data_IF_296177520643
#
_entry.id   IF_296177520643
#
_cell.length_a   1.000
_cell.length_b   1.000
_cell.length_c   1.000
_cell.angle_alpha   90.00
_cell.angle_beta   90.00
_cell.angle_gamma   90.00
#
_symmetry.space_group_name_H-M   'P 1'
#
loop_
_entity.id
_entity.type
_entity.pdbx_description
1 polymer ?
#
# COMPACT_ATOMS: atom_id res chain seq x y z
N UNK A 1 -22.13 1.26 53.54
CA UNK A 1 -21.09 0.03 53.66
C UNK A 1 -21.70 -0.85 52.43
N UNK A 2 -21.32 -0.60 51.24
CA UNK A 2 -21.93 -1.61 49.82
C UNK A 2 -20.86 -2.20 49.79
N UNK A 3 -21.46 -3.83 50.23
CA UNK A 3 -20.62 -5.21 50.28
C UNK A 3 -20.01 -5.00 48.55
N UNK A 4 -18.41 -5.69 49.33
CA UNK A 4 -17.63 -5.78 48.30
C UNK A 4 -17.83 -7.08 47.14
N UNK A 5 -18.22 -7.44 46.41
CA UNK A 5 -18.77 -8.53 45.55
C UNK A 5 -17.23 -9.26 45.62
N UNK A 6 -17.37 -10.53 46.11
CA UNK A 6 -16.13 -10.89 45.74
C UNK A 6 -15.82 -11.30 43.80
N UNK A 7 -14.66 -10.69 43.90
CA UNK A 7 -14.12 -10.69 42.60
C UNK A 7 -13.56 -12.15 42.37
N UNK A 8 -14.79 -12.29 40.99
CA UNK A 8 -14.58 -13.84 40.68
C UNK A 8 -13.26 -14.19 40.21
N UNK A 9 -12.41 -15.32 40.55
CA UNK A 9 -10.94 -14.97 39.97
C UNK A 9 -10.91 -15.66 38.45
N UNK A 10 -12.18 -15.61 37.92
CA UNK A 10 -12.42 -15.56 36.63
C UNK A 10 -12.61 -14.49 35.20
N UNK A 11 -12.55 -13.43 36.50
CA UNK A 11 -13.26 -12.37 35.60
C UNK A 11 -11.85 -11.45 34.77
N UNK A 12 -10.70 -11.91 35.07
CA UNK A 12 -9.16 -11.23 35.02
C UNK A 12 -9.13 -11.95 33.33
N UNK A 13 -10.01 -12.62 33.10
CA UNK A 13 -9.32 -13.47 31.65
C UNK A 13 -9.81 -12.73 30.77
N UNK A 14 -11.69 -11.78 30.82
CA UNK A 14 -12.71 -11.83 30.06
C UNK A 14 -11.49 -10.17 30.14
N UNK A 15 -10.94 -9.72 30.74
CA UNK A 15 -10.74 -8.26 30.60
C UNK A 15 -10.08 -7.75 29.38
N UNK A 16 -10.20 -6.66 29.22
CA UNK A 16 -9.85 -6.19 27.39
C UNK A 16 -8.57 -5.93 27.24
N UNK A 17 -7.74 -5.94 28.62
CA UNK A 17 -6.47 -5.79 28.52
C UNK A 17 -5.74 -7.25 28.30
N UNK A 18 -6.13 -8.67 28.64
CA UNK A 18 -5.66 -9.62 28.49
C UNK A 18 -5.47 -9.83 26.73
N UNK A 19 -7.44 -9.88 26.80
CA UNK A 19 -7.63 -9.28 25.02
C UNK A 19 -6.75 -9.12 24.45
N UNK A 20 -6.33 -7.46 24.37
CA UNK A 20 -5.03 -7.13 23.60
C UNK A 20 -3.73 -7.64 23.90
N UNK A 21 -3.35 -7.98 24.86
CA UNK A 21 -1.97 -8.59 25.30
C UNK A 21 -2.03 -10.19 24.31
N UNK A 22 -3.11 -10.61 24.16
CA UNK A 22 -3.43 -12.25 23.66
C UNK A 22 -3.48 -11.95 21.77
N UNK A 23 -3.96 -10.84 21.81
CA UNK A 23 -4.25 -10.54 20.25
C UNK A 23 -2.71 -9.65 19.69
N UNK A 24 -2.14 -8.75 20.34
CA UNK A 24 -0.65 -8.24 20.33
C UNK A 24 0.12 -9.82 20.19
N UNK A 25 0.51 -10.40 20.85
CA UNK A 25 1.01 -11.90 20.89
C UNK A 25 0.77 -12.63 19.81
N UNK A 26 -0.20 -12.64 19.12
CA UNK A 26 -0.99 -13.45 17.95
C UNK A 26 -0.12 -12.23 17.00
N UNK A 27 -0.64 -11.54 16.87
CA UNK A 27 0.08 -10.60 15.57
C UNK A 27 1.41 -11.29 15.24
N UNK A 28 2.40 -10.95 16.59
CA UNK A 28 3.37 -11.18 16.34
C UNK A 28 3.81 -12.51 15.97
N UNK A 29 3.50 -13.18 16.96
CA UNK A 29 3.81 -15.08 16.49
C UNK A 29 3.09 -15.67 15.75
N UNK A 30 2.00 -15.00 14.80
CA UNK A 30 1.52 -15.67 13.75
C UNK A 30 2.36 -15.69 11.91
N UNK A 31 2.76 -14.19 12.29
CA UNK A 31 4.26 -14.63 11.18
C UNK A 31 5.03 -16.00 10.98
N UNK A 32 5.89 -15.97 12.34
CA UNK A 32 6.43 -17.20 12.13
C UNK A 32 6.29 -18.22 12.59
N UNK A 33 5.10 -18.64 13.03
CA UNK A 33 3.79 -19.94 13.15
C UNK A 33 3.78 -20.34 11.56
N UNK A 34 3.52 -19.25 10.53
CA UNK A 34 3.09 -19.45 9.17
C UNK A 34 4.66 -19.43 8.57
N UNK A 35 5.43 -19.05 8.68
CA UNK A 35 6.80 -19.55 7.96
C UNK A 35 7.85 -20.97 8.65
N UNK A 36 7.43 -21.25 9.89
CA UNK A 36 8.27 -22.02 10.36
C UNK A 36 7.42 -23.00 9.82
N UNK A 37 6.41 -23.77 9.54
CA UNK A 37 5.59 -24.87 9.59
C UNK A 37 4.84 -25.02 7.96
N UNK A 38 5.37 -24.39 7.08
CA UNK A 38 4.87 -24.47 5.49
C UNK A 38 3.25 -23.96 5.44
N UNK A 39 2.54 -23.49 6.77
CA UNK A 39 1.66 -23.21 6.64
C UNK A 39 1.10 -22.10 5.63
N UNK A 40 2.35 -21.18 5.15
CA UNK A 40 2.08 -20.68 4.61
C UNK A 40 1.59 -21.15 2.61
N UNK A 41 2.21 -22.01 2.46
CA UNK A 41 2.07 -23.16 1.05
C UNK A 41 0.79 -24.05 1.19
N UNK A 42 0.43 -24.50 2.73
CA UNK A 42 -0.74 -24.82 2.94
C UNK A 42 -1.97 -23.93 2.36
N UNK A 43 -1.75 -22.42 3.26
CA UNK A 43 -3.08 -21.75 2.55
C UNK A 43 -3.11 -21.39 1.45
N UNK A 44 -1.86 -20.84 0.56
CA UNK A 44 -1.82 -20.76 -0.89
C UNK A 44 -2.69 -21.68 -1.74
N UNK A 45 -2.31 -22.98 -1.52
CA UNK A 45 -3.12 -24.39 -1.52
C UNK A 45 -4.64 -24.24 -2.00
N UNK A 46 -4.79 -24.13 -0.55
CA UNK A 46 -6.01 -23.43 0.08
C UNK A 46 -7.13 -22.48 -0.68
N UNK A 47 -6.45 -21.41 -0.78
CA UNK A 47 -6.76 -20.43 -1.77
C UNK A 47 -7.05 -20.41 -3.18
N UNK A 48 -6.05 -21.30 -3.81
CA UNK A 48 -6.24 -21.78 -5.03
C UNK A 48 -7.48 -22.86 -5.52
N UNK A 49 -7.90 -24.03 -4.45
CA UNK A 49 -8.90 -24.36 -4.45
C UNK A 49 -10.12 -24.02 -4.63
N UNK A 50 -10.90 -24.64 -6.00
CA UNK A 50 -11.89 -23.99 -6.39
C UNK A 50 -13.22 -24.87 -7.00
N UNK A 51 -14.49 -24.59 -6.56
CA UNK A 51 -15.84 -25.58 -6.49
C UNK A 51 -16.59 -25.20 -7.58
N UNK A 52 -16.86 -25.76 -8.12
CA UNK A 52 -17.83 -25.59 -9.32
C UNK A 52 -19.03 -25.55 -9.04
N UNK A 53 -19.98 -24.07 -9.01
CA UNK A 53 -21.38 -24.30 -8.20
C UNK A 53 -21.89 -23.99 -9.59
N UNK A 54 -22.87 -24.72 -10.93
CA UNK A 54 -23.74 -24.41 -11.52
C UNK A 54 -22.40 -23.98 -13.11
N UNK A 55 -22.08 -24.89 -13.25
CA UNK A 55 -20.43 -24.53 -14.36
C UNK A 55 -20.04 -23.25 -13.87
N UNK A 56 -19.87 -22.37 -12.71
CA UNK A 56 -18.82 -21.44 -12.64
C UNK A 56 -17.95 -21.98 -11.28
N UNK A 57 -16.59 -21.56 -11.65
CA UNK A 57 -15.44 -22.08 -11.30
C UNK A 57 -14.96 -21.05 -9.78
N UNK A 58 -15.40 -21.11 -8.61
CA UNK A 58 -15.37 -20.37 -7.75
C UNK A 58 -15.00 -20.48 -6.81
N UNK A 59 -13.50 -19.79 -6.19
CA UNK A 59 -12.90 -20.12 -5.08
C UNK A 59 -12.93 -20.12 -3.82
N UNK A 60 -12.56 -21.35 -3.02
CA UNK A 60 -13.05 -21.68 -2.09
C UNK A 60 -13.20 -20.87 -0.75
N UNK A 61 -12.08 -20.14 -0.61
CA UNK A 61 -11.84 -19.22 0.19
C UNK A 61 -12.78 -17.99 -0.12
N UNK A 62 -13.29 -17.80 -1.21
CA UNK A 62 -14.75 -16.60 -1.42
C UNK A 62 -15.62 -17.23 -1.00
N UNK A 63 -16.08 -18.49 -1.40
CA UNK A 63 -16.95 -18.88 -0.63
C UNK A 63 -17.50 -18.79 0.16
N UNK A 64 -16.68 -19.54 1.23
CA UNK A 64 -16.64 -19.48 2.91
C UNK A 64 -16.75 -18.28 3.29
N UNK A 65 -15.91 -16.53 2.57
CA UNK A 65 -16.17 -16.03 3.04
C UNK A 65 -17.37 -15.11 2.77
N UNK A 66 -18.08 -15.49 1.62
CA UNK A 66 -20.08 -14.98 1.18
C UNK A 66 -20.73 -15.82 2.22
N UNK A 67 -20.35 -17.02 2.22
CA UNK A 67 -21.57 -17.69 3.95
C UNK A 67 -21.39 -17.05 5.11
N UNK A 68 -20.28 -17.21 5.48
CA UNK A 68 -19.74 -16.47 6.53
C UNK A 68 -20.33 -14.75 6.81
N UNK A 69 -19.97 -14.06 5.96
CA UNK A 69 -20.71 -12.58 5.88
C UNK A 69 -22.52 -12.32 5.46
N UNK A 70 -22.44 -13.66 5.26
CA UNK A 70 -24.29 -13.48 4.64
C UNK A 70 -24.81 -14.14 6.12
N UNK A 71 -23.99 -14.77 6.62
CA UNK A 71 -24.60 -15.42 8.26
C UNK A 71 -24.71 -13.93 8.82
N UNK A 72 -23.46 -13.35 9.05
CA UNK A 72 -23.35 -11.99 10.27
C UNK A 72 -24.06 -11.12 9.26
N UNK A 73 -24.56 -10.82 8.04
CA UNK A 73 -25.63 -10.09 7.59
C UNK A 73 -26.68 -10.25 8.52
N UNK A 74 -26.91 -11.50 8.24
CA UNK A 74 -28.26 -11.96 8.59
C UNK A 74 -28.88 -12.19 10.25
N UNK A 75 -27.68 -12.21 11.09
CA UNK A 75 -27.48 -12.53 12.40
C UNK A 75 -28.05 -10.77 13.10
N UNK A 76 -26.91 -9.79 12.01
CA UNK A 76 -27.07 -8.43 12.33
C UNK A 76 -27.77 -7.86 12.06
N UNK A 77 -28.76 -8.02 11.11
CA UNK A 77 -29.39 -7.39 9.84
C UNK A 77 -30.44 -6.33 10.93
N UNK A 78 -30.91 -6.73 11.82
CA UNK A 78 -31.45 -5.55 12.47
C UNK A 78 -30.72 -4.43 13.38
N UNK A 79 -29.40 -4.61 12.97
CA UNK A 79 -28.93 -3.61 14.08
C UNK A 79 -27.59 -3.52 12.51
N UNK A 80 -28.03 -3.21 11.79
CA UNK A 80 -27.42 -2.82 10.57
C UNK A 80 -28.37 -1.49 9.63
N UNK A 81 -27.83 -0.07 10.10
CA UNK A 81 -28.42 0.97 9.21
C UNK A 81 -27.76 1.31 7.94
N UNK A 82 -28.67 1.55 6.70
CA UNK A 82 -27.77 2.10 5.33
C UNK A 82 -26.70 2.97 5.75
N UNK A 83 -26.47 3.91 6.29
CA UNK A 83 -25.08 4.59 6.86
C UNK A 83 -23.80 3.46 7.32
N UNK A 84 -24.50 2.54 7.60
CA UNK A 84 -23.38 1.07 8.08
C UNK A 84 -22.74 0.74 6.78
N UNK A 85 -23.72 0.52 5.81
CA UNK A 85 -23.68 -0.55 4.86
C UNK A 85 -22.47 0.49 3.56
N UNK A 86 -22.97 2.04 3.91
CA UNK A 86 -22.10 2.80 3.44
C UNK A 86 -20.98 2.77 3.52
N UNK A 87 -20.25 3.10 4.99
CA UNK A 87 -18.94 2.52 5.55
C UNK A 87 -17.97 1.41 5.20
N UNK A 88 -18.84 0.55 5.12
CA UNK A 88 -18.88 -0.61 4.72
C UNK A 88 -17.64 -0.66 3.41
N UNK A 89 -18.63 0.03 2.17
CA UNK A 89 -18.54 0.28 1.01
C UNK A 89 -16.94 0.75 0.99
N UNK A 90 -17.14 2.50 1.63
CA UNK A 90 -15.40 2.76 1.79
C UNK A 90 -14.88 2.34 1.99
N UNK A 91 -14.54 1.17 3.36
CA UNK A 91 -13.31 0.57 3.71
C UNK A 91 -13.13 -0.78 2.72
N UNK A 92 -14.03 -0.83 1.74
CA UNK A 92 -14.37 -2.24 0.40
C UNK A 92 -13.33 -1.32 -0.32
N UNK A 93 -13.52 0.00 -0.36
CA UNK A 93 -12.88 0.77 -1.19
C UNK A 93 -11.38 0.98 -1.39
N UNK A 94 -11.50 1.55 0.31
CA UNK A 94 -9.83 1.65 0.61
C UNK A 94 -8.47 0.63 0.18
N UNK A 95 -9.33 -0.55 0.95
CA UNK A 95 -8.78 -2.06 1.18
C UNK A 95 -8.07 -2.07 -0.59
N UNK A 96 -9.55 -1.96 -1.35
CA UNK A 96 -9.00 -2.02 -2.90
C UNK A 96 -7.88 -1.15 -3.89
N UNK A 97 -7.70 -0.16 -2.90
CA UNK A 97 -7.06 1.03 -3.06
C UNK A 97 -5.10 0.74 -2.70
N UNK A 98 -5.60 -0.09 -1.54
CA UNK A 98 -4.34 -0.46 -0.43
C UNK A 98 -3.48 -1.28 -1.36
N UNK A 99 -4.19 -2.40 -1.96
CA UNK A 99 -3.82 -3.99 -2.94
C UNK A 99 -3.47 -3.19 -4.42
N UNK A 100 -4.18 -2.22 -5.03
CA UNK A 100 -3.67 -1.40 -6.20
C UNK A 100 -2.45 -0.72 -6.20
N UNK A 101 -1.98 -0.15 -4.96
CA UNK A 101 -1.07 0.74 -4.67
C UNK A 101 0.17 -0.61 -4.26
N UNK A 102 0.16 -1.43 -3.74
CA UNK A 102 1.35 -1.87 -2.96
C UNK A 102 1.85 -3.61 -3.40
N UNK A 103 0.92 -4.17 -4.77
CA UNK A 103 1.16 -5.35 -5.14
C UNK A 103 1.11 -5.64 -6.34
N UNK A 104 1.88 -4.74 -7.13
CA UNK A 104 1.83 -4.51 -8.75
C UNK A 104 2.10 -5.47 -9.24
N UNK A 105 3.82 -6.26 -8.74
CA UNK A 105 4.39 -7.55 -9.11
C UNK A 105 3.47 -8.17 -8.81
N UNK A 106 2.53 -8.21 -7.65
CA UNK A 106 2.49 -9.55 -7.13
C UNK A 106 1.20 -10.20 -8.38
N UNK A 107 0.01 -9.60 -8.64
CA UNK A 107 -0.65 -9.72 -9.15
C UNK A 107 -1.50 -10.48 -8.45
N UNK A 108 -1.70 -10.42 -7.32
CA UNK A 108 -2.64 -11.07 -6.17
C UNK A 108 -4.09 -10.68 -6.24
N UNK A 109 -4.74 -11.51 -6.29
CA UNK A 109 -6.59 -11.87 -6.11
C UNK A 109 -6.83 -10.97 -5.21
N UNK A 110 -8.00 -10.69 -5.06
CA UNK A 110 -8.67 -10.08 -3.41
C UNK A 110 -9.03 -11.32 -2.62
N UNK A 111 -8.84 -11.81 -2.74
CA UNK A 111 -9.42 -12.86 -1.95
C UNK A 111 -8.22 -14.04 -1.65
N UNK A 112 -6.99 -13.79 -1.93
CA UNK A 112 -5.57 -13.67 -1.03
C UNK A 112 -5.34 -14.20 0.11
N UNK A 113 -6.13 -14.99 0.91
CA UNK A 113 -5.81 -14.54 2.41
C UNK A 113 -4.86 -14.11 2.85
N UNK A 114 -3.60 -14.25 2.92
CA UNK A 114 -2.32 -14.32 3.19
C UNK A 114 -2.09 -12.56 3.09
N UNK A 115 -2.19 -11.54 1.69
CA UNK A 115 -1.54 -11.01 1.15
C UNK A 115 -2.50 -9.95 1.85
N UNK A 116 -3.66 -10.24 2.19
CA UNK A 116 -4.86 -9.44 3.24
C UNK A 116 -4.92 -9.49 4.48
N UNK A 117 -4.35 -10.50 4.94
CA UNK A 117 -4.30 -10.66 6.07
C UNK A 117 -3.65 -9.45 7.34
N UNK A 118 -2.78 -8.45 6.52
CA UNK A 118 -2.33 -7.38 6.91
C UNK A 118 -3.95 -6.03 7.29
N UNK A 119 -4.43 -6.17 6.45
CA UNK A 119 -5.49 -5.46 6.45
C UNK A 119 -6.65 -5.76 7.73
N UNK A 120 -7.10 -7.38 7.41
CA UNK A 120 -7.92 -7.44 8.50
C UNK A 120 -7.61 -7.74 10.17
N UNK A 121 -5.99 -8.13 9.83
CA UNK A 121 -5.44 -8.28 11.55
C UNK A 121 -5.47 -7.22 12.08
N UNK A 122 -5.04 -5.85 11.31
CA UNK A 122 -4.73 -4.72 12.00
C UNK A 122 -6.12 -3.63 12.15
N UNK A 123 -7.04 -4.36 11.26
CA UNK A 123 -8.22 -3.95 11.56
C UNK A 123 -9.16 -4.29 12.51
N UNK A 124 -9.22 -5.81 13.42
CA UNK A 124 -9.65 -6.12 14.51
C UNK A 124 -8.88 -5.60 15.59
N UNK A 125 -7.63 -5.51 15.36
CA UNK A 125 -6.36 -4.90 17.04
C UNK A 125 -6.96 -3.44 16.70
N UNK A 126 -6.86 -2.55 15.82
CA UNK A 126 -8.01 -1.39 16.13
C UNK A 126 -9.53 -1.50 16.33
N UNK A 127 -9.98 -2.33 16.81
CA UNK A 127 -11.13 -2.74 17.40
C UNK A 127 -10.76 -3.13 19.10
N UNK A 128 -10.07 -4.17 19.07
CA UNK A 128 -9.20 -4.69 20.50
C UNK A 128 -8.87 -3.73 21.28
N UNK A 129 -8.02 -2.90 20.66
CA UNK A 129 -7.45 -1.62 21.03
C UNK A 129 -8.17 -0.41 21.58
N UNK A 130 -9.52 -0.04 20.77
CA UNK A 130 -10.38 0.40 21.07
C UNK A 130 -11.76 0.12 22.52
N UNK A 131 -11.56 -1.08 22.42
CA UNK A 131 -11.93 -1.42 23.83
C UNK A 131 -11.43 -1.51 24.74
N UNK A 132 -9.79 -1.61 25.57
CA UNK A 132 -9.04 -1.52 26.16
C UNK A 132 -9.34 -0.03 26.47
N UNK A 133 -8.98 0.80 25.62
CA UNK A 133 -8.77 1.96 26.10
C UNK A 133 -10.00 2.62 26.26
N UNK A 134 -11.17 2.32 25.87
CA UNK A 134 -12.70 2.89 26.16
C UNK A 134 -12.59 2.38 27.64
N UNK A 135 -12.50 0.92 27.97
CA UNK A 135 -12.23 0.58 29.31
C UNK A 135 -11.46 1.83 30.19
N UNK A 136 -10.24 1.93 30.44
CA UNK A 136 -9.28 2.92 30.45
C UNK A 136 -10.48 4.27 30.59
N UNK A 137 -11.23 4.93 30.09
CA UNK A 137 -12.17 6.43 30.07
C UNK A 137 -10.95 6.92 29.20
N UNK A 138 -10.06 6.67 28.12
CA UNK A 138 -9.39 7.79 27.52
C UNK A 138 -10.18 8.34 26.77
N UNK A 139 -9.76 9.90 26.61
CA UNK A 139 -9.98 10.46 25.43
C UNK A 139 -10.00 9.98 24.14
N UNK A 140 -11.59 10.34 23.37
CA UNK A 140 -11.49 10.14 21.86
C UNK A 140 -9.84 10.16 21.21
N UNK A 141 -9.84 11.16 20.71
CA UNK A 141 -9.01 11.83 20.41
C UNK A 141 -7.09 10.46 20.45
N UNK A 142 -7.11 10.55 21.81
CA UNK A 142 -5.77 9.78 22.24
C UNK A 142 -6.27 8.32 22.15
N UNK A 143 -7.56 7.78 21.94
CA UNK A 143 -7.97 6.30 21.75
C UNK A 143 -7.25 6.36 19.99
N UNK A 144 -7.58 7.03 18.95
CA UNK A 144 -7.20 7.26 18.23
C UNK A 144 -5.80 7.42 17.58
N UNK A 145 -5.15 8.07 18.05
CA UNK A 145 -3.82 8.28 18.68
C UNK A 145 -2.94 7.22 19.12
N UNK A 146 -3.37 6.58 19.97
CA UNK A 146 -2.82 5.56 20.64
C UNK A 146 -2.95 4.14 19.68
N UNK A 147 -4.13 4.27 19.04
CA UNK A 147 -4.24 2.62 18.59
C UNK A 147 -3.26 3.31 17.36
N UNK A 148 -3.37 4.28 17.00
CA UNK A 148 -2.36 4.62 15.24
C UNK A 148 -0.82 3.92 15.70
N UNK A 149 -0.18 4.75 16.45
CA UNK A 149 1.43 4.41 16.98
C UNK A 149 1.10 3.35 17.39
N UNK A 150 0.70 2.65 18.17
CA UNK A 150 1.01 1.53 18.62
C UNK A 150 0.88 0.38 17.43
N UNK A 151 0.06 0.21 16.35
CA UNK A 151 -0.23 -0.28 15.31
C UNK A 151 1.46 -0.61 14.37
N UNK A 152 1.75 1.23 14.72
CA UNK A 152 2.70 1.29 13.61
C UNK A 152 4.25 1.02 14.31
N UNK A 153 4.45 0.61 15.88
CA UNK A 153 5.22 0.28 16.32
C UNK A 153 5.29 -1.07 16.69
N UNK A 154 4.29 -1.69 16.74
CA UNK A 154 4.17 -3.53 16.72
C UNK A 154 4.42 -3.80 15.15
N UNK A 155 4.33 -3.45 14.07
CA UNK A 155 4.23 -3.50 12.63
C UNK A 155 5.77 -3.52 12.50
N UNK A 156 6.42 -2.51 12.58
CA UNK A 156 7.91 -2.07 12.53
C UNK A 156 8.73 -3.15 13.24
N UNK A 157 8.20 -3.71 14.65
CA UNK A 157 9.04 -4.63 15.32
C UNK A 157 8.89 -5.83 14.72
N UNK A 158 7.71 -6.47 14.18
CA UNK A 158 7.60 -7.51 13.35
C UNK A 158 8.53 -7.46 12.24
N UNK A 159 8.23 -6.68 11.11
CA UNK A 159 8.96 -6.64 10.30
C UNK A 159 10.60 -6.35 10.52
N UNK A 160 11.16 -5.71 11.57
CA UNK A 160 12.49 -5.81 12.06
C UNK A 160 12.66 -7.16 12.74
N UNK A 161 12.42 -7.90 13.62
CA UNK A 161 12.34 -9.13 14.11
C UNK A 161 12.58 -10.13 12.81
N UNK A 162 11.46 -10.07 11.81
CA UNK A 162 11.11 -11.33 10.56
C UNK A 162 12.81 -11.14 10.19
N UNK A 163 13.63 -9.91 9.79
CA UNK A 163 14.43 -10.21 8.63
C UNK A 163 15.61 -10.97 9.60
N UNK A 164 15.68 -10.75 11.02
CA UNK A 164 16.67 -11.84 12.26
C UNK A 164 16.40 -13.12 11.88
N UNK A 165 15.30 -13.75 11.64
CA UNK A 165 14.66 -14.98 12.12
C UNK A 165 14.68 -15.61 10.73
N UNK A 166 13.92 -15.19 9.46
CA UNK A 166 13.80 -15.45 8.19
C UNK A 166 14.96 -15.30 7.03
N UNK A 167 15.56 -14.93 7.26
CA UNK A 167 16.52 -13.63 5.98
C UNK A 167 15.32 -13.52 4.70
N UNK A 168 14.31 -12.90 5.66
CA UNK A 168 13.53 -11.98 5.15
C UNK A 168 14.04 -10.38 4.53
N UNK A 169 13.50 -10.30 3.59
CA UNK A 169 14.00 -8.48 3.42
C UNK A 169 12.93 -7.67 3.80
N UNK A 170 13.78 -6.66 4.70
CA UNK A 170 13.06 -5.49 5.64
C UNK A 170 11.82 -5.00 4.76
N UNK A 171 10.68 -5.48 4.47
CA UNK A 171 9.57 -4.49 3.69
C UNK A 171 8.62 -3.46 4.64
N UNK A 172 9.24 -2.25 4.20
CA UNK A 172 8.07 -1.00 4.73
C UNK A 172 6.84 -0.89 4.44
N UNK A 173 6.77 -1.78 2.81
CA UNK A 173 5.46 -1.62 2.25
C UNK A 173 4.31 -2.92 2.99
N UNK A 174 4.82 -3.60 4.28
CA UNK A 174 4.43 -4.15 5.28
C UNK A 174 3.74 -3.27 6.07
N UNK A 175 4.50 -2.24 6.83
CA UNK A 175 4.21 -1.37 7.71
C UNK A 175 2.95 -0.24 6.94
N UNK A 176 3.51 -0.10 6.13
CA UNK A 176 2.39 0.86 4.77
C UNK A 176 1.00 0.15 5.43
N UNK A 177 0.75 -1.14 5.09
CA UNK A 177 -0.51 -2.21 4.87
C UNK A 177 -0.53 -2.46 6.29
N UNK A 178 -0.63 -2.25 7.32
CA UNK A 178 -0.86 -2.87 8.54
C UNK A 178 -1.26 -1.35 9.14
N UNK A 179 -0.67 -0.58 8.96
CA UNK A 179 -0.97 1.12 9.40
C UNK A 179 -2.29 1.41 8.59
N UNK A 180 -2.43 1.16 6.98
CA UNK A 180 -3.39 1.19 6.73
C UNK A 180 -4.87 0.44 6.83
N UNK A 181 -4.78 -0.89 7.31
CA UNK A 181 -5.68 -1.44 8.01
C UNK A 181 -6.40 -1.28 9.41
N UNK A 182 -5.04 -1.21 9.67
CA UNK A 182 -5.28 -0.15 11.26
C UNK A 182 -6.41 1.03 10.98
N UNK A 183 -6.67 1.86 10.32
CA UNK A 183 -7.07 2.98 9.74
C UNK A 183 -8.20 2.50 9.13
N UNK A 184 -8.50 1.24 8.51
CA UNK A 184 -9.65 1.11 7.66
C UNK A 184 -10.51 0.62 9.18
N UNK A 185 -9.72 0.01 9.90
CA UNK A 185 -10.53 -0.67 11.43
C UNK A 185 -11.30 0.40 12.48
N UNK A 186 -10.34 1.56 12.19
CA UNK A 186 -10.85 2.64 12.83
C UNK A 186 -11.62 3.20 12.27
N UNK A 187 -12.32 3.61 10.80
CA UNK A 187 -13.17 4.18 10.32
C UNK A 187 -14.33 2.99 11.21
N UNK A 188 -14.28 2.07 10.85
CA UNK A 188 -15.30 0.85 11.24
C UNK A 188 -15.82 1.35 12.41
N UNK A 189 -14.82 1.18 13.32
CA UNK A 189 -15.07 1.14 15.43
C UNK A 189 -15.56 2.84 15.36
N UNK A 190 -15.29 3.95 14.76
CA UNK A 190 -15.54 5.50 14.82
C UNK A 190 -16.91 5.71 14.47
N UNK A 191 -17.17 5.07 13.54
CA UNK A 191 -18.93 5.55 12.26
C UNK A 191 -19.48 4.51 12.21
N UNK A 192 -18.86 2.90 12.90
CA UNK A 192 -20.32 2.38 12.50
C UNK A 192 -20.54 1.62 14.39
N UNK A 193 -19.30 1.32 15.32
CA UNK A 193 -19.60 0.82 16.35
C UNK A 193 -19.51 1.66 17.53
N UNK A 194 -18.59 2.70 17.39
CA UNK A 194 -18.62 3.84 18.54
C UNK A 194 -19.39 5.14 17.69
N UNK A 195 -20.11 5.27 17.03
CA UNK A 195 -20.43 6.69 16.33
C UNK A 195 -21.03 7.89 16.98
N UNK A 196 -21.29 7.73 18.03
CA UNK A 196 -22.17 8.39 18.94
C UNK A 196 -20.76 8.88 19.92
N UNK A 197 -20.19 8.43 19.90
CA UNK A 197 -19.04 8.89 20.48
C UNK A 197 -18.14 10.89 19.35
N UNK A 198 -18.43 9.90 18.35
CA UNK A 198 -17.94 10.85 16.91
C UNK A 198 -18.76 11.85 16.60
N UNK A 199 -20.32 12.34 17.36
CA UNK A 199 -21.91 12.91 17.14
C UNK A 199 -20.99 14.32 17.20
N UNK A 200 -20.41 14.60 18.14
CA UNK A 200 -20.22 15.84 19.01
C UNK A 200 -18.76 16.84 18.23
N UNK A 201 -18.72 16.38 17.42
CA UNK A 201 -17.13 16.78 16.50
C UNK A 201 -17.67 17.08 15.20
N UNK A 202 -17.50 18.04 14.80
CA UNK A 202 -17.60 18.85 13.22
C UNK A 202 -16.40 18.29 12.80
N UNK A 203 -16.21 18.06 11.48
CA UNK A 203 -15.05 17.80 10.39
C UNK A 203 -14.78 19.06 9.87
N UNK A 204 -13.25 19.38 10.60
CA UNK A 204 -12.59 20.49 10.29
C UNK A 204 -11.20 20.33 9.37
N UNK A 205 -11.01 20.35 8.28
CA UNK A 205 -9.54 20.60 7.64
C UNK A 205 -8.54 21.33 8.40
N UNK A 206 -9.02 22.48 8.73
CA UNK A 206 -8.38 23.61 9.11
C UNK A 206 -8.40 24.21 10.46
N UNK A 207 -7.51 24.01 11.47
CA UNK A 207 -7.20 24.78 12.92
C UNK A 207 -6.54 25.92 13.07
N UNK A 208 -6.87 26.76 14.04
CA UNK A 208 -5.89 27.87 14.23
C UNK A 208 -4.41 27.77 14.90
N UNK A 209 -4.47 26.43 15.76
CA UNK A 209 -3.28 25.88 15.88
C UNK A 209 -2.68 24.80 16.07
N UNK A 210 -1.49 24.40 15.06
CA UNK A 210 -1.27 23.11 15.28
C UNK A 210 -1.33 21.64 15.88
N UNK A 211 -1.38 22.21 17.38
CA UNK A 211 -2.28 20.95 18.41
C UNK A 211 -3.20 20.95 18.32
N UNK A 212 -3.86 21.40 17.25
CA UNK A 212 -5.41 20.98 17.91
C UNK A 212 -5.58 20.18 16.47
N UNK A 213 -5.18 20.08 15.58
CA UNK A 213 -5.41 18.97 15.13
C UNK A 213 -4.95 17.77 15.51
N UNK A 214 -4.19 17.67 16.83
CA UNK A 214 -4.34 16.53 17.13
C UNK A 214 -5.31 15.94 18.28
N UNK A 215 -6.40 17.17 18.68
CA UNK A 215 -7.37 17.29 19.36
C UNK A 215 -8.52 16.92 19.15
N UNK A 216 -8.93 17.70 17.92
CA UNK A 216 -10.09 16.85 16.58
C UNK A 216 -10.10 15.30 15.98
N UNK A 217 -10.66 14.55 16.99
CA UNK A 217 -10.81 13.14 16.31
C UNK A 217 -11.19 12.48 14.88
N UNK A 218 -11.74 13.70 13.82
CA UNK A 218 -12.05 13.71 12.94
C UNK A 218 -10.74 14.16 12.24
N UNK A 219 -10.70 15.30 12.26
CA UNK A 219 -9.21 15.71 11.54
C UNK A 219 -7.83 14.62 11.78
N UNK A 220 -7.95 14.53 13.02
CA UNK A 220 -6.66 13.65 13.33
C UNK A 220 -6.85 12.24 12.55
N UNK A 221 -7.95 11.31 12.70
CA UNK A 221 -8.22 10.49 11.93
C UNK A 221 -7.98 10.24 10.38
N UNK A 222 -8.51 11.72 9.73
CA UNK A 222 -7.97 12.17 7.96
C UNK A 222 -6.49 12.20 7.59
N UNK A 223 -5.76 13.07 9.06
CA UNK A 223 -4.58 13.10 9.44
C UNK A 223 -3.03 11.50 8.57
N UNK A 224 -4.38 11.00 9.38
CA UNK A 224 -3.55 9.54 9.50
C UNK A 224 -3.82 8.47 8.55
N UNK A 225 -5.43 9.04 7.95
CA UNK A 225 -5.90 8.26 6.15
C UNK A 225 -4.94 8.77 5.17
N UNK A 226 -4.27 10.21 5.39
CA UNK A 226 -3.43 11.01 4.07
C UNK A 226 -1.95 10.39 4.60
N UNK A 227 -1.59 10.46 5.89
CA UNK A 227 0.12 10.06 5.97
C UNK A 227 0.02 8.53 5.48
N UNK A 228 -0.57 7.47 5.82
CA UNK A 228 -1.20 6.14 5.71
C UNK A 228 -0.90 5.86 3.88
N UNK A 229 -1.83 6.87 3.42
CA UNK A 229 -2.05 6.18 2.02
C UNK A 229 -0.61 6.87 1.23
N UNK A 230 -0.22 8.09 1.76
CA UNK A 230 2.23 8.64 0.99
C UNK A 230 2.25 7.70 1.69
N UNK A 231 2.27 6.99 3.06
CA UNK A 231 3.25 5.88 3.47
C UNK A 231 3.27 4.59 2.57
N UNK A 232 1.98 4.44 2.26
CA UNK A 232 1.31 2.93 1.55
C UNK A 232 2.12 3.24 0.12
N UNK A 233 1.96 4.39 -0.75
CA UNK A 233 2.29 4.12 -2.60
C UNK A 233 4.18 4.91 -2.22
N UNK A 234 4.35 5.29 -1.02
CA UNK A 234 6.04 5.95 -1.39
C UNK A 234 6.70 3.91 -1.11
N UNK A 235 6.13 3.65 -0.02
CA UNK A 235 6.95 2.17 0.36
C UNK A 235 6.92 1.52 -0.52
N UNK A 236 5.97 1.05 -1.09
CA UNK A 236 5.58 -0.23 -2.39
C UNK A 236 6.52 0.57 -3.27
N UNK A 237 7.19 1.93 -3.36
CA UNK A 237 7.90 2.07 -4.68
C UNK A 237 9.59 2.10 -4.68
N UNK A 238 9.94 1.60 -2.84
CA UNK A 238 11.19 1.97 -2.72
C UNK A 238 11.20 0.84 -1.36
N UNK A 239 10.98 -0.67 -1.98
CA UNK A 239 11.14 -1.88 -0.96
C UNK A 239 12.42 -2.45 -0.48
N UNK A 240 13.77 -2.29 -1.74
CA UNK A 240 14.64 -2.93 -1.17
C UNK A 240 15.71 -2.23 -0.42
N UNK A 241 16.44 -2.77 0.56
CA UNK A 241 16.89 -2.14 1.58
C UNK A 241 17.76 -0.79 1.66
N UNK A 242 18.52 -0.36 0.70
CA UNK A 242 19.31 0.43 -0.29
C UNK A 242 18.53 2.01 -0.18
N UNK A 243 17.10 1.43 -0.45
CA UNK A 243 16.21 2.53 -0.10
C UNK A 243 14.69 2.76 1.16
N UNK A 244 15.34 2.28 2.31
CA UNK A 244 15.03 2.09 3.10
C UNK A 244 14.84 3.91 3.69
N UNK A 245 15.37 4.68 3.80
CA UNK A 245 16.02 5.55 4.48
C UNK A 245 15.32 6.76 3.82
N UNK A 246 15.49 6.64 1.78
CA UNK A 246 14.81 7.23 1.51
C UNK A 246 12.91 7.47 1.16
N UNK A 247 12.72 5.77 1.51
CA UNK A 247 10.83 5.61 1.80
C UNK A 247 10.38 6.31 3.08
N UNK A 248 11.25 6.43 3.93
CA UNK A 248 10.93 6.97 5.20
C UNK A 248 11.23 8.48 5.39
N UNK A 249 11.80 9.36 4.58
CA UNK A 249 11.96 10.42 4.58
C UNK A 249 11.33 11.22 3.36
N UNK A 250 11.09 10.08 2.37
CA UNK A 250 9.90 10.77 1.16
C UNK A 250 9.01 10.99 1.61
N UNK A 251 7.87 9.79 2.67
CA UNK A 251 6.73 9.77 3.29
C UNK A 251 6.32 10.32 3.94
N UNK A 252 7.62 10.67 5.67
CA UNK A 252 7.62 12.01 5.97
C UNK A 252 7.50 13.72 5.95
N UNK A 253 7.90 13.83 4.57
CA UNK A 253 8.06 14.53 3.59
C UNK A 253 7.13 14.98 3.19
N UNK A 254 6.68 14.41 1.86
CA UNK A 254 5.50 14.27 1.49
C UNK A 254 3.57 14.57 2.36
N UNK A 255 3.87 13.98 3.51
CA UNK A 255 3.08 14.14 4.51
C UNK A 255 2.88 15.72 5.11
N UNK A 256 4.22 15.99 5.46
CA UNK A 256 4.59 17.46 6.05
C UNK A 256 4.12 18.30 4.77
N UNK A 257 4.55 18.62 3.69
CA UNK A 257 4.02 19.38 2.62
C UNK A 257 2.80 19.36 2.30
N UNK A 258 1.59 17.88 2.33
CA UNK A 258 0.43 18.34 2.21
C UNK A 258 0.05 18.64 3.66
N UNK A 259 -0.07 18.59 4.63
CA UNK A 259 0.13 18.92 6.22
C UNK A 259 -0.01 20.25 5.59
N UNK A 260 1.08 20.98 6.13
CA UNK A 260 1.32 22.48 5.29
C UNK A 260 0.42 23.56 4.72
N UNK A 261 0.12 22.55 3.47
CA UNK A 261 -0.60 22.76 2.36
C UNK A 261 -2.32 23.32 2.97
N UNK A 262 -2.22 22.00 3.87
CA UNK A 262 -4.16 22.22 4.47
C UNK A 262 -3.87 23.05 5.54
N UNK A 263 -2.77 23.48 6.47
CA UNK A 263 -2.87 24.16 7.38
C UNK A 263 -2.45 26.13 6.82
N UNK A 264 -2.19 26.23 5.39
CA UNK A 264 -1.67 27.58 5.07
C UNK A 264 -2.69 27.86 4.41
N UNK A 265 -3.42 27.06 3.83
CA UNK A 265 -4.78 27.29 3.00
C UNK A 265 -6.07 27.91 3.87
N UNK A 266 -5.70 27.62 5.43
CA UNK A 266 -6.54 29.02 6.15
C UNK A 266 -6.41 30.68 6.10
N UNK A 267 -5.13 30.68 5.74
CA UNK A 267 -4.71 32.33 5.85
C UNK A 267 -5.26 32.73 4.00
N UNK A 268 -5.57 34.01 3.74
CA UNK A 268 -6.44 34.69 2.59
C UNK A 268 -4.82 34.67 1.78
N UNK A 269 -3.98 34.58 2.03
CA UNK A 269 -3.06 35.44 1.35
C UNK A 269 -2.53 34.38 0.84
N UNK A 270 -1.60 33.25 1.89
CA UNK A 270 -1.46 31.83 1.65
C UNK A 270 -1.86 31.12 0.40
N UNK A 271 -3.63 30.90 0.49
CA UNK A 271 -4.27 30.43 -0.25
C UNK A 271 -4.32 30.70 -1.58
N UNK A 272 -3.98 32.16 -1.67
CA UNK A 272 -3.83 32.44 -3.09
C UNK A 272 -2.56 32.13 -3.44
N UNK A 273 -2.05 32.41 -3.10
CA UNK A 273 0.01 32.08 -3.20
C UNK A 273 -0.32 30.30 -3.92
N UNK A 274 -1.00 29.66 -2.83
CA UNK A 274 -0.59 28.20 -3.37
C UNK A 274 -1.39 27.68 -4.35
N UNK A 275 -2.80 28.62 -4.61
CA UNK A 275 -3.50 28.48 -6.29
C UNK A 275 -2.82 28.88 -7.06
N UNK A 276 -2.13 29.94 -6.79
CA UNK A 276 -1.57 30.55 -7.89
C UNK A 276 -0.54 29.36 -8.92
N UNK A 277 0.28 29.10 -7.78
CA UNK A 277 1.67 28.25 -7.74
C UNK A 277 1.11 26.82 -8.17
N UNK A 278 0.09 26.65 -7.93
CA UNK A 278 -0.49 24.68 -8.51
C UNK A 278 -1.21 25.36 -9.06
N UNK A 279 -1.87 26.32 -9.56
CA UNK A 279 -2.23 26.59 -11.20
C UNK A 279 -1.34 26.97 -12.12
N UNK A 280 -0.30 27.59 -12.28
CA UNK A 280 0.68 27.64 -12.83
C UNK A 280 1.78 26.66 -13.19
N UNK A 281 2.01 25.39 -12.14
CA UNK A 281 2.94 24.45 -12.24
C UNK A 281 2.03 23.34 -13.30
N UNK A 282 0.32 23.27 -12.71
CA UNK A 282 -0.78 22.50 -13.94
C UNK A 282 -0.33 22.99 -15.32
N UNK A 283 -0.78 24.56 -15.16
CA UNK A 283 -0.36 24.74 -16.93
C UNK A 283 0.62 24.64 -17.46
N UNK A 284 2.25 24.90 -16.97
CA UNK A 284 3.47 24.68 -17.28
C UNK A 284 3.10 23.23 -17.43
N UNK A 285 3.15 22.13 -16.92
CA UNK A 285 3.37 20.60 -17.23
C UNK A 285 1.97 20.64 -17.69
N UNK A 286 0.86 20.93 -18.17
CA UNK A 286 0.19 20.82 -19.10
C UNK A 286 0.39 20.85 -20.66
N UNK A 287 1.40 22.22 -20.85
CA UNK A 287 1.97 22.72 -21.89
C UNK A 287 3.43 21.65 -22.42
N UNK A 288 4.39 21.44 -21.39
CA UNK A 288 5.10 20.86 -21.75
C UNK A 288 5.00 19.23 -21.94
N UNK A 289 3.55 18.46 -22.01
CA UNK A 289 2.57 17.26 -22.06
C UNK A 289 2.33 17.37 -23.52
N UNK A 290 1.46 18.72 -23.71
CA UNK A 290 1.13 18.94 -25.13
C UNK A 290 2.46 19.08 -26.27
N UNK A 291 3.48 19.38 -25.80
CA UNK A 291 4.49 20.34 -26.34
C UNK A 291 4.79 18.27 -26.80
N UNK A 292 5.41 17.68 -26.23
CA UNK A 292 6.23 16.67 -25.91
C UNK A 292 5.23 15.25 -25.91
N UNK A 293 3.88 15.36 -26.26
CA UNK A 293 3.50 14.07 -26.27
C UNK A 293 3.45 12.75 -26.89
N UNK A 294 4.00 13.55 -28.26
CA UNK A 294 4.19 12.60 -29.76
C UNK A 294 5.66 11.84 -29.41
N UNK A 295 6.58 12.80 -28.23
CA UNK A 295 8.10 12.45 -27.99
C UNK A 295 7.93 11.07 -27.06
N UNK A 296 8.72 10.14 -27.24
CA UNK A 296 8.81 8.84 -26.27
C UNK A 296 9.48 9.22 -24.82
N UNK A 297 10.61 9.22 -24.85
CA UNK A 297 11.58 9.53 -23.64
C UNK A 297 12.32 11.26 -24.34
N UNK A 298 11.82 11.84 -23.88
CA UNK A 298 12.53 13.73 -24.37
C UNK A 298 13.94 13.81 -23.55
N UNK A 299 13.81 13.19 -22.41
CA UNK A 299 15.38 13.76 -21.26
C UNK A 299 15.29 12.53 -20.73
N UNK A 300 16.94 12.12 -20.12
CA UNK A 300 17.45 10.90 -19.31
C UNK A 300 18.59 11.72 -18.94
N UNK A 301 18.76 11.82 -17.36
CA UNK A 301 20.00 11.84 -16.86
C UNK A 301 19.75 11.00 -15.29
N UNK A 302 21.18 10.81 -14.16
CA UNK A 302 20.91 10.45 -13.18
C UNK A 302 19.68 11.15 -12.32
N UNK A 303 18.68 10.37 -11.77
CA UNK A 303 17.76 10.94 -11.26
C UNK A 303 16.73 10.92 -11.92
N UNK A 304 16.65 11.40 -13.17
CA UNK A 304 15.68 12.20 -14.05
C UNK A 304 15.47 11.69 -14.76
N UNK A 305 13.90 11.14 -15.39
CA UNK A 305 13.39 10.94 -16.70
C UNK A 305 12.60 11.74 -16.86
N UNK A 306 12.39 11.83 -18.37
CA UNK A 306 11.17 13.09 -18.62
C UNK A 306 10.32 12.50 -19.91
N UNK A 307 9.54 11.69 -19.49
CA UNK A 307 8.49 10.67 -20.56
C UNK A 307 7.22 11.48 -21.29
N UNK A 308 7.22 11.87 -22.27
CA UNK A 308 5.87 12.55 -23.37
C UNK A 308 5.95 13.86 -21.98
N UNK A 309 7.24 14.43 -22.13
CA UNK A 309 6.91 15.65 -21.22
C UNK A 309 6.89 15.60 -19.86
N UNK A 310 6.58 14.57 -19.29
CA UNK A 310 5.88 14.56 -17.63
C UNK A 310 7.33 14.44 -16.89
N UNK A 311 7.68 14.87 -16.06
CA UNK A 311 8.91 14.70 -15.34
C UNK A 311 8.89 13.51 -13.77
N UNK A 312 9.91 12.64 -14.41
CA UNK A 312 9.94 11.58 -13.14
C UNK A 312 11.19 11.65 -12.91
N UNK A 313 10.99 12.42 -11.13
CA UNK A 313 12.19 12.42 -10.35
C UNK A 313 12.39 11.18 -9.35
N UNK A 314 13.88 10.42 -9.69
CA UNK A 314 14.68 9.14 -8.65
C UNK A 314 13.38 8.14 -9.08
N UNK A 315 11.78 7.84 -8.90
CA UNK A 315 11.40 6.71 -9.07
C UNK A 315 11.81 6.03 -10.27
N UNK A 316 11.78 4.72 -10.58
CA UNK A 316 11.43 3.91 -11.34
C UNK A 316 10.58 3.64 -12.16
N UNK A 317 9.94 3.32 -13.72
CA UNK A 317 9.01 3.29 -13.92
C UNK A 317 9.04 2.25 -15.35
N UNK A 318 7.80 2.00 -15.34
CA UNK A 318 7.63 0.94 -16.23
C UNK A 318 6.33 1.49 -17.38
N UNK A 319 7.30 2.17 -18.77
CA UNK A 319 6.40 2.36 -19.96
C UNK A 319 5.81 0.56 -20.56
N UNK A 320 4.09 0.67 -20.63
CA UNK A 320 4.07 0.13 -21.46
C UNK A 320 3.89 -0.01 -23.00
N UNK A 321 3.52 -1.25 -23.81
CA UNK A 321 3.50 -1.05 -25.02
C UNK A 321 2.76 -0.16 -25.95
N UNK A 322 1.33 0.04 -25.17
CA UNK A 322 0.67 1.45 -25.75
C UNK A 322 1.35 2.21 -25.86
N UNK A 323 1.98 2.45 -24.46
CA UNK A 323 2.75 3.48 -24.84
C UNK A 323 2.14 4.46 -22.92
N UNK A 324 1.34 4.04 -21.73
CA UNK A 324 1.05 4.12 -21.03
C UNK A 324 2.24 3.89 -20.08
N UNK A 325 2.26 4.13 -19.20
CA UNK A 325 3.29 4.13 -17.78
C UNK A 325 2.71 4.08 -16.31
N UNK A 326 3.69 3.64 -15.81
CA UNK A 326 3.37 3.80 -14.02
C UNK A 326 5.09 3.78 -13.85
N UNK A 327 4.71 4.10 -12.23
CA UNK A 327 5.93 4.22 -11.42
C UNK A 327 5.33 2.58 -10.90
N UNK A 328 7.07 2.23 -10.73
CA UNK A 328 7.36 0.60 -10.09
C UNK A 328 8.45 0.78 -9.20
N UNK A 329 8.32 -0.44 -8.40
CA UNK A 329 9.41 -0.52 -7.75
C UNK A 329 10.85 -0.55 -7.86
N UNK A 330 11.43 0.05 -7.24
CA UNK A 330 13.12 0.19 -7.15
C UNK A 330 13.77 -0.34 -6.56
N UNK A 331 14.19 -1.41 -7.53
CA UNK A 331 15.20 -2.62 -7.48
C UNK A 331 16.24 -2.83 -8.36
N UNK A 332 17.63 -3.22 -8.18
CA UNK A 332 18.67 -3.49 -8.77
C UNK A 332 18.31 -5.22 -9.34
N UNK A 333 17.51 -6.23 -8.88
CA UNK A 333 17.65 -7.29 -9.11
C UNK A 333 15.91 -7.53 -9.05
N UNK A 334 15.28 -8.64 -10.28
CA UNK A 334 14.36 -8.92 -10.47
C UNK A 334 14.22 -9.75 -10.47
N UNK A 335 13.19 -10.79 -8.97
CA UNK A 335 13.05 -12.26 -8.69
C UNK A 335 12.30 -12.75 -9.55
N UNK A 336 12.35 -13.84 -9.31
CA UNK A 336 11.39 -14.88 -10.12
C UNK A 336 9.18 -14.34 -10.19
N UNK A 337 9.30 -13.71 -9.04
CA UNK A 337 7.92 -12.93 -9.16
C UNK A 337 7.55 -12.17 -9.98
N UNK A 338 8.67 -11.12 -9.95
CA UNK A 338 8.58 -9.77 -11.14
C UNK A 338 9.15 -10.40 -12.39
N UNK A 339 9.54 -11.50 -12.70
CA UNK A 339 9.86 -11.97 -13.84
C UNK A 339 8.79 -12.15 -14.45
N UNK A 340 7.82 -12.72 -13.61
CA UNK A 340 6.48 -13.34 -13.86
C UNK A 340 5.44 -12.33 -14.40
N UNK A 341 5.73 -11.41 -13.86
CA UNK A 341 4.67 -10.16 -13.92
C UNK A 341 5.14 -9.42 -14.47
N UNK A 342 6.42 -9.07 -15.26
CA UNK A 342 7.30 -8.45 -16.35
C UNK A 342 6.72 -9.44 -17.47
N UNK A 343 6.41 -10.65 -17.58
CA UNK A 343 6.27 -11.12 -18.63
C UNK A 343 5.09 -11.39 -19.06
N UNK A 344 4.47 -11.11 -18.20
CA UNK A 344 3.28 -11.20 -18.70
C UNK A 344 2.73 -9.85 -19.15
N UNK A 345 3.07 -8.78 -18.89
CA UNK A 345 2.86 -7.54 -19.87
C UNK A 345 3.54 -7.25 -20.87
N UNK A 346 5.18 -8.00 -21.17
CA UNK A 346 6.17 -8.32 -22.37
C UNK A 346 5.41 -9.03 -23.53
N UNK A 347 5.29 -8.77 -24.72
CA UNK A 347 4.57 -9.32 -25.63
C UNK A 347 6.43 -9.73 -26.87
N UNK A 348 6.69 -9.08 -27.53
CA UNK A 348 7.97 -9.06 -28.08
C UNK A 348 9.35 -8.81 -27.45
N UNK A 349 9.45 -7.58 -27.37
CA UNK A 349 10.79 -6.82 -26.79
C UNK A 349 10.35 -6.45 -24.78
N UNK A 350 10.86 -7.14 -24.17
CA UNK A 350 11.33 -6.43 -23.04
C UNK A 350 12.43 -5.50 -22.90
N UNK A 351 12.92 -4.50 -22.81
CA UNK A 351 14.10 -3.03 -22.66
C UNK A 351 14.09 -2.88 -21.10
N UNK A 352 15.13 -3.50 -20.70
CA UNK A 352 15.44 -3.10 -19.30
C UNK A 352 16.95 -1.59 -19.46
N UNK A 353 16.35 -0.55 -18.66
CA UNK A 353 17.18 0.64 -18.28
C UNK A 353 18.05 -0.03 -16.69
N UNK A 354 19.40 -0.39 -17.40
CA UNK A 354 20.16 -1.02 -15.86
C UNK A 354 20.53 0.00 -14.68
N UNK A 355 20.15 1.18 -14.90
CA UNK A 355 21.32 2.32 -14.33
C UNK A 355 21.61 3.55 -15.66
N UNK A 356 22.15 4.39 -14.66
CA UNK A 356 23.16 5.52 -15.36
C UNK A 356 24.59 4.70 -15.59
N UNK A 357 25.15 4.00 -14.54
CA UNK A 357 26.02 2.82 -14.71
C UNK A 357 26.17 1.85 -15.18
N UNK A 358 24.64 1.10 -14.98
CA UNK A 358 24.65 -0.57 -15.73
C UNK A 358 24.44 -1.37 -14.93
N UNK A 359 24.17 -0.71 -13.11
CA UNK A 359 24.60 -1.19 -11.91
C UNK A 359 23.23 -2.04 -11.86
N UNK A 360 21.90 -1.99 -12.65
CA UNK A 360 20.81 -2.76 -12.47
C UNK A 360 20.57 -3.91 -13.41
N UNK A 361 19.17 -4.32 -13.28
CA UNK A 361 18.83 -5.28 -14.08
C UNK A 361 19.32 -6.82 -13.95
N UNK A 362 19.61 -6.95 -12.56
CA UNK A 362 19.63 -8.38 -12.52
C UNK A 362 18.39 -9.12 -12.63
N UNK A 363 18.78 -10.67 -12.69
CA UNK A 363 17.80 -11.73 -12.49
C UNK A 363 17.03 -12.54 -13.81
N UNK A 364 17.81 -12.16 -14.80
CA UNK A 364 17.51 -13.03 -16.08
C UNK A 364 18.82 -13.84 -16.10
N UNK A 365 18.48 -15.01 -16.59
CA UNK A 365 19.09 -15.94 -16.73
C UNK A 365 20.30 -15.94 -17.31
N UNK A 366 20.79 -15.07 -18.43
CA UNK A 366 21.96 -14.75 -18.84
C UNK A 366 22.66 -13.27 -18.64
N UNK A 367 23.64 -13.11 -18.23
CA UNK A 367 24.45 -11.92 -17.98
C UNK A 367 24.43 -11.18 -19.74
N UNK A 368 24.28 -11.55 -20.39
CA UNK A 368 24.11 -10.87 -21.82
C UNK A 368 23.31 -9.31 -22.10
N UNK A 369 23.60 -8.82 -22.92
CA UNK A 369 23.06 -7.31 -23.41
C UNK A 369 21.50 -7.75 -23.39
N UNK A 370 21.89 -8.82 -24.94
CA UNK A 370 20.95 -9.02 -25.53
C UNK A 370 20.48 -10.36 -25.49
N UNK A 371 19.44 -11.47 -24.85
CA UNK A 371 19.32 -12.72 -24.45
C UNK A 371 18.03 -12.98 -25.27
N UNK A 372 17.32 -13.79 -25.61
CA UNK A 372 16.18 -14.75 -26.33
C UNK A 372 15.71 -15.24 -25.05
N UNK A 373 14.54 -15.43 -24.14
CA UNK A 373 14.05 -16.33 -23.32
C UNK A 373 12.74 -16.51 -24.28
N UNK A 374 12.11 -17.88 -23.44
CA UNK A 374 11.27 -18.55 -23.44
C UNK A 374 9.85 -17.74 -22.70
N UNK A 375 8.79 -17.07 -22.77
CA UNK A 375 8.03 -16.31 -21.88
C UNK A 375 6.84 -17.59 -22.07
N UNK A 376 7.19 -17.91 -20.21
CA UNK A 376 6.16 -19.40 -20.25
C UNK A 376 4.69 -18.82 -19.98
N UNK A 377 4.26 -17.18 -19.49
CA UNK A 377 2.97 -16.92 -19.47
C UNK A 377 2.26 -16.70 -20.63
N UNK A 378 2.80 -16.27 -22.43
CA UNK A 378 2.29 -16.38 -23.39
C UNK A 378 2.48 -17.41 -24.38
N UNK A 379 3.39 -18.51 -24.15
CA UNK A 379 4.13 -19.13 -24.87
C UNK A 379 4.84 -19.10 -26.24
N UNK A 380 5.21 -17.58 -26.31
CA UNK A 380 6.49 -17.45 -27.41
C UNK A 380 7.59 -16.73 -26.62
N UNK A 381 8.92 -16.91 -27.51
CA UNK A 381 9.99 -16.01 -27.48
C UNK A 381 9.61 -14.48 -26.99
N UNK A 382 10.75 -14.45 -26.11
CA UNK A 382 10.96 -12.88 -25.78
C UNK A 382 12.29 -12.69 -25.32
N UNK A 383 12.05 -11.28 -26.32
CA UNK A 383 13.73 -10.46 -26.51
C UNK A 383 14.04 -9.56 -25.14
N UNK A 384 15.08 -10.22 -24.08
CA UNK A 384 15.23 -9.26 -23.75
C UNK A 384 16.64 -8.58 -23.86
N UNK A 385 16.24 -7.10 -23.45
CA UNK A 385 17.57 -6.27 -23.78
C UNK A 385 17.95 -5.44 -22.47
N UNK A 386 18.96 -5.82 -22.26
CA UNK A 386 19.12 -4.62 -20.86
C UNK A 386 20.66 -3.91 -21.15
N UNK A 387 20.22 -2.51 -21.18
CA UNK A 387 21.40 -1.66 -21.51
C UNK A 387 22.10 -0.73 -20.18
N UNK A 388 22.51 0.22 -20.40
CA UNK A 388 22.87 1.46 -19.64
C UNK A 388 22.02 1.83 -19.72
N UNK A 389 20.86 2.78 -18.92
CA UNK A 389 19.36 3.70 -19.46
C UNK A 389 19.96 4.58 -19.85
N UNK A 390 20.50 5.92 -20.02
CA UNK A 390 20.97 6.80 -21.31
C UNK A 390 20.59 5.68 -22.68
N UNK A 391 21.39 4.95 -23.01
CA UNK A 391 21.38 3.67 -24.08
C UNK A 391 20.39 3.18 -24.43
N UNK A 392 19.65 2.37 -23.55
CA UNK A 392 18.14 1.95 -22.82
C UNK A 392 16.97 3.21 -23.89
N UNK A 393 16.98 4.31 -23.14
CA UNK A 393 16.25 4.81 -23.64
C UNK A 393 16.37 5.43 -25.35
N UNK A 394 17.64 5.61 -25.74
CA UNK A 394 17.63 5.75 -27.17
C UNK A 394 17.07 4.54 -27.99
N UNK A 395 17.49 3.54 -27.42
CA UNK A 395 17.04 2.27 -28.27
C UNK A 395 15.49 1.98 -28.71
N UNK A 396 14.95 2.63 -26.78
CA UNK A 396 13.14 2.40 -26.44
C UNK A 396 13.10 3.87 -28.22
N UNK A 397 13.41 4.94 -27.88
CA UNK A 397 12.92 6.00 -28.85
C UNK A 397 13.15 5.30 -30.46
N UNK A 398 13.86 5.12 -31.17
CA UNK A 398 14.26 4.14 -32.33
C UNK A 398 13.35 2.73 -32.17
N UNK A 399 13.35 1.89 -31.42
CA UNK A 399 12.25 0.94 -31.71
C UNK A 399 10.83 1.39 -31.83
N UNK A 400 10.57 2.29 -30.82
CA UNK A 400 9.04 3.12 -30.86
C UNK A 400 8.69 3.73 -32.55
N UNK A 401 9.96 4.57 -32.84
CA UNK A 401 9.57 5.17 -33.96
C UNK A 401 9.75 4.20 -35.15
N UNK A 402 10.12 2.93 -35.01
CA UNK A 402 9.66 1.80 -36.05
C UNK A 402 8.68 0.88 -35.61
N UNK A 403 7.76 1.10 -34.88
CA UNK A 403 6.35 0.57 -34.67
C UNK A 403 6.40 -0.60 -33.88
N UNK A 404 7.31 -1.11 -33.43
CA UNK A 404 8.02 -2.09 -32.21
C UNK A 404 6.95 -1.84 -31.24
N UNK A 405 6.30 -3.02 -30.73
CA UNK A 405 5.59 -2.98 -29.59
C UNK A 405 6.98 -3.57 -27.80
N UNK A 406 7.25 -2.84 -27.75
CA UNK A 406 8.05 -2.69 -26.60
C UNK A 406 7.47 -2.37 -25.05
N UNK A 407 7.97 -3.29 -24.28
CA UNK A 407 7.52 -2.66 -22.82
C UNK A 407 9.21 -2.32 -22.42
N UNK A 408 9.61 -1.17 -21.54
CA UNK A 408 10.44 -0.88 -20.98
C UNK A 408 10.26 -0.41 -19.35
N UNK A 409 11.23 -0.97 -18.84
CA UNK A 409 11.80 -0.70 -17.69
C UNK A 409 12.77 0.27 -17.39
N UNK A 410 12.79 1.25 -17.15
CA UNK A 410 13.85 2.19 -16.60
C UNK A 410 14.05 2.54 -14.69
N UNK A 411 15.59 1.56 -14.83
CA UNK A 411 16.21 2.00 -13.49
C UNK A 411 17.14 3.84 -13.40
N UNK A 412 16.52 4.74 -12.83
CA UNK A 412 16.35 5.79 -12.84
C UNK A 412 17.80 6.21 -12.32
N UNK A 413 18.15 5.60 -11.22
CA UNK A 413 19.61 5.77 -10.66
C UNK A 413 20.94 5.13 -10.60
N UNK A 414 21.51 4.61 -9.97
CA UNK A 414 22.66 4.04 -10.17
C UNK A 414 23.86 3.76 -11.28
#
# INVERSE_FOLDING_TARGET
MAKRKKDDKSSWFYSPKVHLLLYELLLIATPFLLLQNYLQAAIGIFSEKKVEIFGISIPLTVLIAIIFLSGIIILLRKKIKPKHLFIWLIVIILIRIGQNSTDYYFHHKFYELQHNWHYLAYGIFAYVMYRNLKHKNVPIEKKILITFVTALGLSTFDEFIQVYISNRIFDICDIGKDAWGTVNGMIIVYFVIAADEMKNFKWKWNHPHLRDYLKNPKTLLSMEIIFTFILLNISSLLTDKTYLFYSVLFSISAFLIVFFIIHFFRFKIARIAIILFLGAAIIIQGFFFFKYRKENIVYNKYGLTVYKGIPIPFFDIMIYQNGSFRLVDKKHSFNKRDISTISHYADDILLIGSGTFGKGGYGFPEKKEVQFIYNEVKKKPLQVIILKTPEACRVYNRLKAKGYKVLFIIHNTC
#
